data_IF_073965348095
#
_entry.id   IF_073965348095
#
_cell.length_a   1.000
_cell.length_b   1.000
_cell.length_c   1.000
_cell.angle_alpha   90.00
_cell.angle_beta   90.00
_cell.angle_gamma   90.00
#
_symmetry.space_group_name_H-M   'P 1'
#
loop_
_entity.id
_entity.type
_entity.pdbx_description
1 polymer ?
#
# COMPACT_ATOMS: atom_id res chain seq x y z
N UNK A 1 0.33 36.34 -27.02
CA UNK A 1 0.66 34.92 -27.37
C UNK A 1 -0.74 33.99 -26.69
N UNK A 2 -1.72 33.39 -27.52
CA UNK A 2 -2.71 33.08 -26.91
C UNK A 2 -2.76 31.57 -27.04
N UNK A 3 -3.27 31.02 -25.48
CA UNK A 3 -2.45 29.40 -25.26
C UNK A 3 -3.51 28.65 -26.56
N UNK A 4 -3.57 27.97 -27.04
CA UNK A 4 -4.65 26.94 -27.64
C UNK A 4 -4.68 25.58 -26.66
N UNK A 5 -5.52 25.78 -25.97
CA UNK A 5 -5.66 24.54 -25.30
C UNK A 5 -6.19 22.93 -26.53
N UNK A 6 -5.20 22.38 -26.27
CA UNK A 6 -5.41 20.81 -27.36
C UNK A 6 -6.46 19.97 -26.92
N UNK A 7 -6.40 20.32 -25.68
CA UNK A 7 -7.91 19.21 -25.12
C UNK A 7 -9.17 19.69 -24.98
N UNK A 8 -10.30 19.18 -25.24
CA UNK A 8 -12.05 19.94 -24.82
C UNK A 8 -11.90 19.52 -23.25
N UNK A 9 -12.72 20.30 -22.92
CA UNK A 9 -12.85 20.66 -21.22
C UNK A 9 -13.27 19.05 -21.10
N UNK A 10 -14.13 18.51 -21.77
CA UNK A 10 -14.70 17.15 -21.40
C UNK A 10 -13.38 16.06 -21.45
N UNK A 11 -12.46 16.14 -22.47
CA UNK A 11 -11.14 15.26 -22.30
C UNK A 11 -10.47 15.58 -21.40
N UNK A 12 -10.11 16.61 -21.09
CA UNK A 12 -9.50 17.38 -19.92
C UNK A 12 -9.77 16.92 -18.41
N UNK A 13 -11.31 16.86 -18.37
CA UNK A 13 -12.06 16.72 -17.02
C UNK A 13 -11.71 15.01 -16.96
N UNK A 14 -12.16 14.18 -18.09
CA UNK A 14 -11.72 12.54 -18.35
C UNK A 14 -10.90 12.42 -17.48
N UNK A 15 -9.44 12.31 -18.14
CA UNK A 15 -8.08 12.49 -18.16
C UNK A 15 -7.53 12.50 -16.95
N UNK A 16 -7.94 14.13 -16.17
CA UNK A 16 -7.74 14.57 -14.95
C UNK A 16 -8.61 14.28 -13.67
N UNK A 17 -9.49 13.89 -13.76
CA UNK A 17 -10.37 13.73 -12.68
C UNK A 17 -10.85 12.13 -12.76
N UNK A 18 -11.81 11.63 -13.43
CA UNK A 18 -11.98 10.24 -13.90
C UNK A 18 -11.39 9.37 -13.55
N UNK A 19 -10.65 9.42 -14.86
CA UNK A 19 -9.34 7.97 -14.61
C UNK A 19 -8.50 8.51 -12.92
N UNK A 20 -8.18 9.50 -12.50
CA UNK A 20 -7.18 9.46 -11.27
C UNK A 20 -7.92 9.44 -10.08
N UNK A 21 -9.50 9.11 -10.17
CA UNK A 21 -10.19 8.75 -8.80
C UNK A 21 -9.91 7.75 -8.20
N UNK A 22 -9.01 7.95 -7.56
CA UNK A 22 -7.92 6.45 -7.40
C UNK A 22 -8.04 6.58 -6.08
N UNK A 23 -8.61 7.91 -5.23
CA UNK A 23 -8.57 8.15 -3.99
C UNK A 23 -9.40 7.31 -3.21
N UNK A 24 -8.63 6.42 -1.73
CA UNK A 24 -8.81 5.61 -1.13
C UNK A 24 -8.56 5.79 0.42
N UNK A 25 -9.67 5.97 1.26
CA UNK A 25 -9.24 6.42 2.76
C UNK A 25 -8.19 5.52 3.12
N UNK A 26 -7.19 5.51 3.67
CA UNK A 26 -6.22 4.14 4.33
C UNK A 26 -6.05 4.98 5.70
N UNK A 27 -5.82 4.17 7.09
CA UNK A 27 -5.59 3.83 7.97
C UNK A 27 -4.46 4.69 8.54
N UNK A 28 -4.92 5.22 9.52
CA UNK A 28 -2.96 5.85 10.43
C UNK A 28 -2.42 5.69 10.84
N UNK A 29 -2.35 4.11 10.94
CA UNK A 29 -1.22 3.17 11.23
C UNK A 29 -0.32 2.86 10.61
N UNK A 30 1.03 3.02 11.13
CA UNK A 30 2.22 2.94 10.12
C UNK A 30 2.53 1.15 9.74
N UNK A 31 2.95 1.01 8.78
CA UNK A 31 3.20 -0.50 8.13
C UNK A 31 4.05 -1.25 9.92
N UNK A 32 4.87 -0.85 10.76
CA UNK A 32 5.13 -1.32 12.24
C UNK A 32 3.82 -2.15 12.90
N UNK A 33 2.97 -1.30 13.17
CA UNK A 33 1.71 -1.37 13.34
C UNK A 33 1.13 -2.08 12.85
N UNK A 34 0.62 -2.38 11.65
CA UNK A 34 0.02 -3.20 10.67
C UNK A 34 0.92 -4.80 10.87
N UNK A 35 1.75 -4.64 10.58
CA UNK A 35 2.73 -6.03 10.93
C UNK A 35 2.79 -6.59 12.86
N UNK A 36 2.96 -5.67 13.30
CA UNK A 36 2.22 -6.11 14.95
C UNK A 36 1.02 -6.80 14.80
N UNK A 37 0.13 -6.20 14.46
CA UNK A 37 -1.52 -6.62 14.23
C UNK A 37 -1.49 -7.83 13.80
N UNK A 38 -0.65 -7.97 12.63
CA UNK A 38 -0.43 -9.37 11.91
C UNK A 38 -0.12 -10.45 12.45
N UNK A 39 1.21 -9.63 13.55
CA UNK A 39 2.31 -11.07 13.85
C UNK A 39 0.89 -11.42 15.19
N UNK A 40 0.16 -10.52 15.97
CA UNK A 40 -0.57 -11.25 16.85
C UNK A 40 -1.84 -12.18 16.78
N UNK A 41 -1.92 -11.97 15.34
CA UNK A 41 -3.49 -12.71 14.64
C UNK A 41 -2.99 -14.02 13.84
N UNK A 42 -1.71 -14.13 13.42
CA UNK A 42 -1.33 -14.98 12.77
C UNK A 42 -0.28 -15.47 13.27
N UNK A 43 0.14 -15.91 14.30
CA UNK A 43 1.80 -16.21 14.66
C UNK A 43 2.92 -17.10 14.43
N UNK A 44 1.87 -18.20 13.95
CA UNK A 44 2.96 -19.30 13.37
C UNK A 44 3.08 -19.17 11.44
N UNK A 45 1.72 -18.39 10.55
CA UNK A 45 2.13 -18.43 9.60
C UNK A 45 3.72 -17.72 9.20
N UNK A 46 3.69 -18.39 8.06
CA UNK A 46 5.09 -17.64 7.30
C UNK A 46 5.08 -16.33 6.86
N UNK A 47 6.22 -15.34 7.33
CA UNK A 47 6.32 -14.26 7.03
C UNK A 47 6.98 -13.82 5.71
N UNK A 48 8.33 -14.49 5.65
CA UNK A 48 9.33 -14.32 5.30
C UNK A 48 9.40 -15.53 4.85
N UNK A 49 10.15 -16.18 3.31
CA UNK A 49 11.23 -17.29 3.10
C UNK A 49 12.21 -16.78 2.18
N UNK A 50 13.85 -17.24 2.68
CA UNK A 50 14.97 -16.67 1.87
C UNK A 50 15.79 -18.25 1.88
N UNK A 51 15.56 -18.81 0.86
CA UNK A 51 16.33 -20.40 0.34
C UNK A 51 15.89 -21.46 1.11
N UNK A 52 16.04 -22.16 2.11
CA UNK A 52 15.44 -23.03 2.89
C UNK A 52 15.15 -22.82 4.23
N UNK A 53 15.34 -20.98 4.56
CA UNK A 53 14.52 -20.47 5.60
C UNK A 53 13.49 -19.91 5.95
N UNK A 54 12.95 -20.07 6.34
CA UNK A 54 11.51 -19.65 6.58
C UNK A 54 11.21 -18.86 8.11
N UNK A 55 11.11 -17.80 8.53
CA UNK A 55 10.63 -17.20 9.22
C UNK A 55 8.90 -16.67 9.81
N UNK A 56 7.99 -17.23 10.62
CA UNK A 56 6.87 -16.78 10.93
C UNK A 56 6.70 -15.40 11.37
N UNK A 57 5.47 -15.00 11.38
CA UNK A 57 5.24 -13.59 11.82
C UNK A 57 5.67 -13.12 12.87
N UNK A 58 5.49 -13.93 14.05
CA UNK A 58 6.57 -14.05 15.62
C UNK A 58 7.67 -13.90 15.62
N UNK A 59 8.28 -14.63 14.74
CA UNK A 59 9.64 -14.64 14.80
C UNK A 59 10.31 -13.43 14.11
N UNK A 60 9.80 -12.97 13.34
CA UNK A 60 10.36 -11.70 12.67
C UNK A 60 10.24 -10.38 13.13
N UNK A 61 8.57 -10.68 14.13
CA UNK A 61 8.50 -9.48 15.01
C UNK A 61 9.23 -9.33 16.16
N UNK A 62 9.70 -10.94 16.60
CA UNK A 62 10.57 -11.05 17.53
C UNK A 62 12.17 -10.04 17.45
N UNK A 63 12.91 -10.31 16.38
CA UNK A 63 14.14 -9.91 16.13
C UNK A 63 14.03 -8.48 15.45
N UNK A 64 12.98 -8.01 14.55
CA UNK A 64 13.02 -6.58 14.28
C UNK A 64 12.86 -5.54 15.75
N UNK A 65 11.98 -5.94 16.87
CA UNK A 65 11.98 -5.37 18.58
C UNK A 65 13.75 -5.39 19.22
#
# INVERSE_FOLDING_TARGET
MRRLDLLTTEERQKLLVSWNDTTTPVGPQSLPQLFEAQAAKRPQATAVVFEDQQLSYAQLNEQAN
#
